data_IF_775940267023
#
_entry.id   IF_775940267023
#
_cell.length_a   1.000
_cell.length_b   1.000
_cell.length_c   1.000
_cell.angle_alpha   90.00
_cell.angle_beta   90.00
_cell.angle_gamma   90.00
#
_symmetry.space_group_name_H-M   'P 1'
#
loop_
_entity.id
_entity.type
_entity.pdbx_description
1 polymer ?
#
# COMPACT_ATOMS: atom_id res chain seq x y z
N UNK A 1 -14.50 -11.86 16.59
CA UNK A 1 -14.07 -12.79 17.56
C UNK A 1 -13.02 -13.53 16.32
N UNK A 2 -13.72 -14.12 15.07
CA UNK A 2 -13.02 -14.78 14.18
C UNK A 2 -11.69 -14.79 13.62
N UNK A 3 -11.95 -13.05 13.34
CA UNK A 3 -10.66 -12.40 12.48
C UNK A 3 -9.78 -12.35 13.14
N UNK A 4 -9.64 -12.16 14.64
CA UNK A 4 -8.19 -12.09 15.56
C UNK A 4 -7.32 -13.36 15.57
N UNK A 5 -8.02 -14.48 15.50
CA UNK A 5 -7.88 -15.71 15.53
C UNK A 5 -7.00 -16.32 14.19
N UNK A 6 -7.22 -16.39 13.37
CA UNK A 6 -6.82 -16.17 12.10
C UNK A 6 -5.46 -15.43 11.80
N UNK A 7 -5.70 -14.03 12.17
CA UNK A 7 -4.82 -13.29 12.24
C UNK A 7 -3.13 -13.36 13.22
N UNK A 8 -3.52 -13.85 14.32
CA UNK A 8 -2.16 -14.76 15.24
C UNK A 8 -1.93 -15.93 15.00
N UNK A 9 -2.27 -16.45 13.78
CA UNK A 9 -1.82 -17.39 13.65
C UNK A 9 -0.96 -17.21 12.65
N UNK A 10 -0.95 -16.57 11.48
CA UNK A 10 -0.53 -15.62 10.57
C UNK A 10 0.86 -15.47 10.90
N UNK A 11 0.64 -14.63 11.69
CA UNK A 11 1.92 -14.07 12.73
C UNK A 11 2.89 -14.95 13.37
N UNK A 12 2.08 -16.16 13.82
CA UNK A 12 3.24 -17.25 14.67
C UNK A 12 3.81 -17.92 13.29
N UNK A 13 2.85 -18.72 12.43
CA UNK A 13 3.84 -18.70 11.05
C UNK A 13 5.02 -17.59 10.41
N UNK A 14 4.55 -16.48 10.75
CA UNK A 14 5.65 -15.91 10.24
C UNK A 14 6.98 -15.62 11.09
N UNK A 15 6.51 -15.63 12.56
CA UNK A 15 7.75 -14.96 13.57
C UNK A 15 8.79 -16.76 13.11
N UNK A 16 8.02 -18.02 13.07
CA UNK A 16 8.48 -18.80 12.92
C UNK A 16 9.50 -19.34 11.78
N UNK A 17 9.10 -18.77 11.24
CA UNK A 17 10.15 -18.50 9.43
C UNK A 17 11.34 -17.66 10.01
N UNK A 18 10.59 -16.62 10.41
CA UNK A 18 11.97 -15.68 11.08
C UNK A 18 13.03 -16.37 12.05
N UNK A 19 11.97 -17.13 12.54
CA UNK A 19 13.36 -17.84 13.75
C UNK A 19 14.31 -18.98 12.96
N UNK A 20 13.14 -19.36 11.87
CA UNK A 20 13.78 -20.79 11.05
C UNK A 20 15.00 -20.28 10.36
N UNK A 21 15.30 -18.95 9.95
CA UNK A 21 15.41 -18.77 9.05
C UNK A 21 17.08 -18.28 9.46
N UNK A 22 16.75 -17.66 10.71
CA UNK A 22 17.96 -16.71 11.13
C UNK A 22 18.99 -18.43 12.20
N UNK A 23 17.94 -18.90 12.49
CA UNK A 23 18.67 -20.10 12.77
C UNK A 23 19.48 -21.05 11.62
N UNK A 24 19.13 -21.09 10.78
CA UNK A 24 19.70 -21.50 9.49
C UNK A 24 20.69 -20.58 8.92
N UNK A 25 20.69 -19.15 9.17
CA UNK A 25 22.11 -18.46 8.60
C UNK A 25 23.05 -18.46 9.85
N UNK A 26 22.85 -18.44 10.98
CA UNK A 26 23.86 -18.68 12.41
C UNK A 26 24.40 -20.21 11.94
N UNK A 27 23.65 -21.21 11.85
CA UNK A 27 24.64 -22.84 11.54
C UNK A 27 25.40 -22.72 10.05
N UNK A 28 24.22 -22.25 8.92
CA UNK A 28 25.27 -21.71 7.82
C UNK A 28 26.77 -20.91 8.15
N UNK A 29 26.56 -20.21 8.92
CA UNK A 29 28.10 -19.07 8.79
C UNK A 29 28.76 -20.59 10.02
N UNK A 30 28.21 -20.65 10.77
CA UNK A 30 29.07 -21.48 12.32
C UNK A 30 30.07 -22.67 10.86
N UNK A 31 29.17 -23.48 10.27
CA UNK A 31 29.54 -24.68 9.73
C UNK A 31 30.78 -23.83 8.42
N UNK A 32 30.61 -22.57 8.02
CA UNK A 32 31.80 -22.47 6.39
C UNK A 32 32.82 -21.91 7.64
N UNK A 33 32.92 -21.20 8.77
CA UNK A 33 34.05 -21.39 9.72
C UNK A 33 34.59 -22.58 9.97
N UNK A 34 33.83 -23.59 9.86
CA UNK A 34 34.59 -24.96 10.89
C UNK A 34 35.05 -25.51 9.63
N UNK A 35 34.63 -25.55 8.99
CA UNK A 35 34.80 -26.19 7.28
C UNK A 35 36.22 -25.78 6.74
N UNK A 36 36.71 -24.81 6.91
CA UNK A 36 37.44 -24.27 6.41
C UNK A 36 38.05 -23.80 4.66
N UNK A 37 36.11 -24.18 4.46
CA UNK A 37 35.65 -23.78 2.82
C UNK A 37 36.25 -22.29 2.77
N UNK A 38 36.65 -22.05 1.60
CA UNK A 38 37.15 -20.93 0.93
C UNK A 38 36.14 -19.85 0.46
N UNK A 39 35.42 -19.64 1.48
CA UNK A 39 34.34 -18.59 0.98
C UNK A 39 34.41 -17.74 -0.09
N UNK A 40 35.45 -17.51 -0.98
CA UNK A 40 35.50 -16.83 -2.18
C UNK A 40 34.49 -17.64 -3.21
N UNK A 41 33.90 -18.41 -3.15
CA UNK A 41 32.78 -19.07 -3.88
C UNK A 41 31.50 -18.52 -4.27
N UNK A 42 31.66 -17.10 -5.11
CA UNK A 42 30.43 -16.36 -5.37
C UNK A 42 29.22 -16.15 -4.87
N UNK A 43 28.65 -17.45 -5.04
CA UNK A 43 27.17 -18.19 -4.77
C UNK A 43 27.10 -17.96 -3.52
N UNK A 44 27.95 -18.47 -2.27
CA UNK A 44 27.46 -18.69 -0.94
C UNK A 44 27.87 -17.22 -0.27
N UNK A 45 28.58 -16.01 -0.42
CA UNK A 45 28.84 -14.94 -0.41
C UNK A 45 27.20 -13.96 -0.25
N UNK A 46 27.08 -14.02 -2.16
CA UNK A 46 25.56 -14.01 -2.10
C UNK A 46 24.39 -14.05 -1.45
N UNK A 47 24.40 -15.71 -1.31
CA UNK A 47 23.09 -16.04 0.02
C UNK A 47 23.49 -15.62 1.23
N UNK A 48 24.67 -15.55 1.67
CA UNK A 48 25.04 -14.90 2.97
C UNK A 48 24.46 -13.71 3.37
N UNK A 49 24.78 -12.75 2.13
CA UNK A 49 24.66 -11.35 1.66
C UNK A 49 22.71 -11.31 2.36
N UNK A 50 22.51 -11.87 1.59
CA UNK A 50 20.62 -11.87 1.35
C UNK A 50 20.30 -12.51 2.84
N UNK A 51 20.73 -13.21 3.31
CA UNK A 51 20.23 -13.90 4.62
C UNK A 51 20.62 -13.10 5.91
N UNK A 52 21.31 -11.93 5.81
CA UNK A 52 20.97 -11.17 6.66
C UNK A 52 20.28 -9.74 6.99
N UNK A 53 19.85 -9.88 5.60
CA UNK A 53 18.59 -9.11 5.49
C UNK A 53 17.60 -10.17 6.65
N UNK A 54 17.61 -11.39 6.76
CA UNK A 54 16.97 -12.08 7.39
C UNK A 54 16.46 -11.31 9.37
N UNK A 55 17.41 -10.56 9.33
CA UNK A 55 17.75 -9.42 10.62
C UNK A 55 16.61 -8.77 10.74
N UNK A 56 16.50 -7.92 10.03
CA UNK A 56 15.86 -7.04 9.92
C UNK A 56 14.37 -6.99 10.03
N UNK A 57 13.74 -8.29 9.40
CA UNK A 57 12.46 -9.09 10.18
C UNK A 57 12.63 -9.20 11.62
N UNK A 58 13.43 -9.25 12.57
CA UNK A 58 13.38 -8.99 13.83
C UNK A 58 12.73 -7.51 14.38
N UNK A 59 12.83 -6.35 13.28
CA UNK A 59 12.48 -5.01 13.73
C UNK A 59 10.65 -5.09 13.60
N UNK A 60 10.85 -5.74 12.30
CA UNK A 60 9.18 -6.07 12.50
C UNK A 60 8.40 -6.74 13.75
N UNK A 61 8.87 -7.84 13.97
CA UNK A 61 8.29 -8.43 15.42
C UNK A 61 8.07 -7.29 16.37
N UNK A 62 9.20 -7.11 16.79
CA UNK A 62 9.01 -5.58 17.82
C UNK A 62 7.89 -5.11 17.45
N UNK A 63 7.97 -4.43 15.92
CA UNK A 63 7.09 -3.25 15.80
C UNK A 63 5.35 -3.94 16.43
N UNK A 64 5.77 -5.40 16.35
CA UNK A 64 3.72 -5.59 16.50
C UNK A 64 3.73 -6.00 17.75
N UNK A 65 4.61 -6.32 18.69
CA UNK A 65 4.44 -6.30 20.08
C UNK A 65 3.95 -4.91 20.74
N UNK A 66 4.27 -3.77 19.91
CA UNK A 66 3.26 -2.64 20.14
C UNK A 66 2.39 -2.38 19.76
N UNK A 67 1.21 -2.78 20.68
CA UNK A 67 0.00 -2.47 20.72
C UNK A 67 -0.51 -1.17 19.66
N UNK A 68 0.02 -0.19 19.76
CA UNK A 68 -0.07 1.16 18.87
C UNK A 68 0.14 0.79 17.43
N UNK A 69 1.73 0.49 17.31
CA UNK A 69 1.86 0.27 15.98
C UNK A 69 1.13 -0.77 15.50
N UNK A 70 1.07 -2.05 15.89
CA UNK A 70 -0.12 -2.65 15.38
C UNK A 70 -1.57 -2.35 14.70
N UNK A 71 -2.14 -1.20 15.42
CA UNK A 71 -3.57 -0.89 15.31
C UNK A 71 -2.81 0.03 14.06
N UNK A 72 -2.10 0.79 14.19
CA UNK A 72 -1.50 1.83 12.83
C UNK A 72 -1.49 0.86 11.53
N UNK A 73 -0.50 -0.18 11.46
CA UNK A 73 -0.22 -1.18 10.33
C UNK A 73 -2.02 -2.31 9.72
N UNK A 74 -2.80 -2.61 10.96
CA UNK A 74 -4.27 -2.97 10.26
C UNK A 74 -4.91 -1.67 9.80
N UNK A 75 -4.80 -0.60 10.46
CA UNK A 75 -5.54 0.56 9.93
C UNK A 75 -4.75 0.86 8.15
N UNK A 76 -3.33 0.28 7.88
CA UNK A 76 -3.22 1.09 6.89
C UNK A 76 -3.06 -0.58 6.21
N UNK A 77 -3.07 -1.76 6.10
CA UNK A 77 -3.70 -2.83 5.87
C UNK A 77 -4.98 -2.57 5.20
N UNK A 78 -6.03 -2.33 5.99
CA UNK A 78 -7.30 -1.92 5.71
C UNK A 78 -7.35 -1.57 4.61
N UNK A 79 -6.30 0.08 4.13
CA UNK A 79 -6.68 0.66 3.36
C UNK A 79 -5.95 0.16 2.09
N UNK A 80 -4.91 -0.50 2.32
CA UNK A 80 -4.40 -1.32 0.95
C UNK A 80 -4.80 -2.21 0.18
N UNK A 81 -6.22 -2.83 0.22
CA UNK A 81 -6.97 -3.53 -0.25
C UNK A 81 -7.78 -2.58 -1.70
N UNK A 82 -8.34 -1.49 -1.23
CA UNK A 82 -8.88 -0.53 -1.86
C UNK A 82 -7.78 0.06 -2.66
N UNK A 83 -6.79 0.54 -2.33
CA UNK A 83 -5.59 1.23 -2.92
C UNK A 83 -4.53 0.28 -4.15
N UNK A 84 -4.73 -1.08 -4.08
CA UNK A 84 -3.75 -2.45 -4.37
C UNK A 84 -4.48 -2.24 -5.60
N UNK A 85 -5.84 -1.87 -6.50
CA UNK A 85 -6.36 -2.40 -7.35
C UNK A 85 -6.18 -1.07 -8.09
N UNK A 86 -5.93 0.00 -7.86
CA UNK A 86 -5.80 1.36 -8.54
C UNK A 86 -4.28 1.02 -8.68
N UNK A 87 -3.17 0.69 -8.01
CA UNK A 87 -1.90 0.57 -8.23
C UNK A 87 -1.91 -0.40 -9.45
N UNK A 88 -2.47 -1.24 -9.56
CA UNK A 88 -2.65 -2.28 -10.39
C UNK A 88 -2.83 -2.02 -11.59
N UNK A 89 -4.10 -1.39 -11.52
CA UNK A 89 -4.53 -0.47 -12.96
C UNK A 89 -2.97 0.68 -13.67
N UNK A 90 -2.51 1.19 -12.47
CA UNK A 90 -1.73 2.09 -13.31
C UNK A 90 -0.57 1.47 -13.24
N UNK A 91 0.41 0.74 -12.50
CA UNK A 91 1.36 -0.51 -13.46
C UNK A 91 1.02 -1.21 -14.67
N UNK A 92 -0.27 -1.60 -14.91
CA UNK A 92 -0.66 -2.17 -16.08
C UNK A 92 -0.90 -1.05 -17.20
N UNK A 93 -1.12 0.77 -17.04
CA UNK A 93 -1.08 1.11 -17.92
C UNK A 93 0.70 1.73 -18.36
N UNK A 94 1.21 1.58 -17.02
CA UNK A 94 2.69 1.96 -17.76
C UNK A 94 3.08 0.56 -18.49
N UNK A 95 2.56 -0.57 -18.32
CA UNK A 95 3.29 -1.64 -18.94
C UNK A 95 2.79 -1.48 -20.53
N UNK A 96 1.62 -1.27 -20.79
CA UNK A 96 1.01 -0.89 -22.06
C UNK A 96 1.63 0.28 -23.19
N UNK A 97 2.09 1.23 -22.30
CA UNK A 97 2.62 2.63 -22.91
C UNK A 97 3.91 2.65 -23.11
N UNK A 98 4.80 1.29 -22.12
CA UNK A 98 6.16 0.65 -22.32
C UNK A 98 6.70 0.01 -23.32
N UNK A 99 5.26 -1.15 -23.73
CA UNK A 99 4.98 -1.89 -24.89
C UNK A 99 5.46 -0.70 -25.98
N UNK A 100 4.79 0.16 -25.94
CA UNK A 100 4.08 0.95 -27.34
C UNK A 100 5.54 1.93 -27.67
N UNK A 101 5.84 2.43 -26.75
CA UNK A 101 7.25 3.04 -27.00
C UNK A 101 8.33 2.43 -27.24
N UNK A 102 8.86 1.36 -26.62
CA UNK A 102 9.57 0.28 -27.08
C UNK A 102 9.62 -0.42 -28.00
N UNK A 103 8.37 -0.18 -28.69
CA UNK A 103 8.40 -0.79 -30.11
C UNK A 103 8.24 0.09 -31.10
N UNK A 104 7.69 1.03 -30.79
CA UNK A 104 8.03 2.32 -31.52
C UNK A 104 8.95 2.61 -32.12
N UNK A 105 10.21 2.81 -31.01
CA UNK A 105 11.37 3.37 -30.71
C UNK A 105 12.16 2.22 -31.33
N UNK A 106 12.16 0.91 -31.13
CA UNK A 106 13.10 -0.15 -31.99
C UNK A 106 12.77 0.02 -33.26
N UNK A 107 11.68 0.06 -33.68
CA UNK A 107 11.10 0.14 -35.50
C UNK A 107 11.89 1.32 -35.88
N UNK A 108 11.80 2.56 -35.47
CA UNK A 108 12.20 3.46 -35.74
C UNK A 108 14.08 3.45 -36.08
N UNK A 109 14.85 2.89 -34.95
CA UNK A 109 15.95 2.41 -34.98
C UNK A 109 16.33 1.38 -35.69
N UNK A 110 15.41 0.07 -36.55
CA UNK A 110 15.61 -0.74 -36.87
C UNK A 110 15.59 0.01 -38.48
N UNK A 111 14.80 1.05 -38.85
CA UNK A 111 14.42 1.42 -40.14
C UNK A 111 15.99 2.21 -40.43
N UNK A 112 16.29 3.61 -39.31
CA UNK A 112 17.18 4.33 -39.29
C UNK A 112 18.55 3.69 -39.83
N UNK A 113 18.71 2.33 -39.35
CA UNK A 113 19.83 1.46 -39.51
C UNK A 113 20.17 1.34 -40.86
N UNK A 114 19.11 1.03 -40.89
CA UNK A 114 19.16 0.21 -42.68
C UNK A 114 19.02 1.06 -43.58
N UNK A 115 18.83 2.24 -43.43
CA UNK A 115 19.38 3.16 -44.31
C UNK A 115 20.20 4.17 -43.94
N UNK A 116 21.20 3.13 -43.70
CA UNK A 116 22.78 3.76 -43.06
C UNK A 116 22.86 5.70 -42.55
N UNK A 117 21.75 5.90 -41.61
CA UNK A 117 21.56 7.42 -40.98
C UNK A 117 22.73 7.09 -39.91
N UNK A 118 23.47 8.55 -39.61
CA UNK A 118 23.83 8.10 -38.31
C UNK A 118 23.31 8.54 -37.28
N UNK A 119 23.81 8.26 -36.35
CA UNK A 119 22.95 8.45 -34.68
C UNK A 119 23.43 9.62 -34.31
N UNK A 120 21.87 10.55 -34.16
CA UNK A 120 21.64 11.58 -33.51
C UNK A 120 21.95 11.91 -32.12
N UNK A 121 21.91 13.28 -31.39
CA UNK A 121 22.20 13.38 -30.00
C UNK A 121 20.43 12.97 -29.13
N UNK A 122 19.88 13.14 -29.93
CA UNK A 122 18.15 12.93 -30.00
C UNK A 122 17.91 11.33 -29.59
N UNK A 123 18.89 10.51 -30.45
CA UNK A 123 18.69 9.06 -30.52
C UNK A 123 19.18 8.23 -29.11
N UNK A 124 20.67 9.28 -28.65
CA UNK A 124 20.98 8.90 -27.56
C UNK A 124 20.08 9.09 -26.45
N UNK A 125 19.82 10.13 -26.21
CA UNK A 125 18.22 10.27 -25.24
C UNK A 125 17.18 9.46 -25.24
N UNK A 126 16.48 9.05 -26.73
CA UNK A 126 15.31 7.99 -26.73
C UNK A 126 16.02 6.56 -26.40
N UNK A 127 17.48 6.16 -26.31
CA UNK A 127 17.69 4.70 -25.88
C UNK A 127 18.10 4.99 -24.34
N UNK A 128 18.57 6.03 -23.72
CA UNK A 128 18.76 6.36 -22.31
C UNK A 128 17.27 6.07 -21.77
N UNK A 129 15.95 6.37 -22.00
CA UNK A 129 14.81 6.37 -21.52
C UNK A 129 13.94 5.41 -22.09
N UNK A 130 13.96 4.52 -23.17
CA UNK A 130 13.46 3.65 -23.53
C UNK A 130 13.81 2.78 -25.24
N UNK A 131 15.45 2.15 -24.13
CA UNK A 131 16.64 0.96 -25.09
C UNK A 131 15.44 -0.30 -24.66
N UNK A 132 14.98 -0.33 -23.79
CA UNK A 132 13.80 -1.81 -23.40
C UNK A 132 13.13 -1.70 -22.66
N UNK A 133 12.00 -2.85 -22.30
CA UNK A 133 10.50 -2.52 -21.68
C UNK A 133 10.94 -2.18 -20.18
N UNK A 134 11.80 -2.69 -19.09
CA UNK A 134 11.98 -2.36 -18.42
C UNK A 134 12.44 -0.80 -18.02
N UNK A 135 13.59 -0.39 -18.75
CA UNK A 135 13.66 1.09 -18.58
C UNK A 135 12.74 1.78 -19.32
N UNK A 136 12.12 1.92 -19.92
CA UNK A 136 10.30 2.51 -20.73
C UNK A 136 9.48 2.23 -19.21
N UNK A 137 9.35 1.34 -18.59
CA UNK A 137 8.48 1.18 -17.48
C UNK A 137 9.38 2.57 -16.42
N UNK A 138 10.35 2.32 -15.85
CA UNK A 138 10.90 2.87 -15.32
C UNK A 138 11.29 4.28 -15.60
N UNK A 139 11.27 4.47 -16.76
CA UNK A 139 11.12 6.35 -17.05
C UNK A 139 9.88 6.72 -16.97
N UNK A 140 8.69 5.81 -17.73
CA UNK A 140 7.11 6.63 -17.34
C UNK A 140 6.93 6.48 -16.01
N UNK A 141 7.59 5.55 -15.10
CA UNK A 141 7.01 5.31 -13.80
C UNK A 141 8.16 7.09 -12.84
N UNK A 142 9.36 7.17 -13.49
CA UNK A 142 10.30 8.70 -12.76
C UNK A 142 9.65 9.78 -13.24
N UNK A 143 8.88 10.00 -14.70
CA UNK A 143 8.00 10.73 -14.81
C UNK A 143 7.16 11.41 -14.66
N UNK A 144 6.30 10.08 -14.17
CA UNK A 144 5.35 10.37 -13.18
C UNK A 144 4.95 10.92 -11.74
N UNK A 145 6.22 10.27 -11.15
CA UNK A 145 6.82 10.81 -9.99
C UNK A 145 7.46 11.87 -9.57
N UNK A 146 7.49 12.71 -10.72
CA UNK A 146 8.46 13.77 -10.19
C UNK A 146 9.79 13.96 -10.61
N UNK A 147 10.50 12.37 -10.58
CA UNK A 147 11.83 11.83 -10.52
C UNK A 147 12.72 12.52 -11.87
N UNK A 148 12.09 12.63 -12.92
CA UNK A 148 12.68 13.13 -14.26
C UNK A 148 11.71 14.19 -15.20
N UNK A 149 12.19 15.47 -15.37
CA UNK A 149 11.68 15.99 -16.36
C UNK A 149 11.00 15.61 -17.45
N UNK A 150 9.72 15.36 -17.37
CA UNK A 150 8.96 14.46 -18.64
C UNK A 150 9.00 15.56 -19.97
N UNK A 151 9.12 16.86 -19.61
CA UNK A 151 9.36 17.56 -21.39
C UNK A 151 10.81 16.94 -21.69
N UNK A 152 11.91 17.04 -21.22
CA UNK A 152 13.12 16.03 -21.48
C UNK A 152 13.01 14.81 -22.11
N UNK A 153 11.71 13.50 -21.90
CA UNK A 153 11.67 13.02 -22.28
C UNK A 153 10.56 12.78 -23.91
N UNK A 154 9.64 13.88 -23.62
CA UNK A 154 8.38 14.61 -24.68
C UNK A 154 9.36 14.84 -25.70
N UNK A 155 10.19 15.80 -25.75
CA UNK A 155 10.68 16.28 -26.79
C UNK A 155 12.02 14.88 -27.96
N UNK A 156 12.42 14.34 -27.79
CA UNK A 156 12.87 13.02 -28.16
C UNK A 156 11.92 12.21 -29.09
N UNK A 157 10.74 11.97 -28.60
CA UNK A 157 9.50 11.26 -28.95
C UNK A 157 8.83 12.10 -29.96
N UNK A 158 8.70 13.11 -29.90
CA UNK A 158 7.98 14.07 -30.64
C UNK A 158 8.34 14.31 -32.25
N UNK A 159 10.17 14.45 -31.86
CA UNK A 159 10.78 14.80 -33.03
C UNK A 159 10.90 13.16 -33.98
N UNK A 160 10.42 11.90 -33.19
CA UNK A 160 9.93 10.74 -34.30
C UNK A 160 8.81 10.86 -34.82
N UNK A 161 7.71 11.62 -34.08
CA UNK A 161 6.24 11.63 -34.17
C UNK A 161 5.33 12.04 -33.37
N UNK A 162 5.14 13.25 -33.50
CA UNK A 162 3.91 14.10 -33.21
C UNK A 162 2.74 13.35 -32.09
N UNK A 163 2.60 11.89 -33.23
CA UNK A 163 1.49 10.99 -32.14
C UNK A 163 2.19 10.32 -30.85
N UNK A 164 3.94 10.28 -30.69
CA UNK A 164 4.02 9.48 -29.95
C UNK A 164 4.36 10.58 -28.79
N UNK A 165 4.29 12.18 -29.19
CA UNK A 165 3.93 13.12 -28.13
C UNK A 165 2.80 13.52 -27.25
N UNK A 166 1.72 12.87 -28.51
CA UNK A 166 0.37 13.33 -27.48
C UNK A 166 -0.07 11.77 -27.03
N UNK A 167 0.39 10.71 -26.97
CA UNK A 167 -0.01 9.67 -26.27
C UNK A 167 1.08 9.47 -24.79
N UNK A 168 2.33 9.98 -24.94
CA UNK A 168 3.08 10.42 -23.83
C UNK A 168 2.16 11.51 -22.95
N UNK A 169 1.91 12.33 -23.62
CA UNK A 169 1.07 13.47 -22.42
C UNK A 169 -0.33 13.15 -22.20
N UNK A 170 -0.91 12.30 -23.05
CA UNK A 170 -2.12 11.81 -22.55
C UNK A 170 -1.78 11.04 -21.35
N UNK A 171 -1.07 9.93 -21.46
CA UNK A 171 -0.11 8.99 -20.18
C UNK A 171 0.03 9.51 -18.82
N UNK A 172 0.70 10.71 -19.26
CA UNK A 172 1.22 11.78 -17.73
C UNK A 172 -0.53 12.23 -17.39
N UNK A 173 -1.18 13.03 -18.05
CA UNK A 173 -2.47 13.63 -17.94
C UNK A 173 -3.19 11.94 -16.82
N UNK A 174 -3.42 11.42 -17.51
CA UNK A 174 -4.11 9.95 -16.91
C UNK A 174 -3.49 9.33 -15.51
N UNK A 175 -1.93 9.15 -15.60
CA UNK A 175 -1.23 9.05 -14.44
C UNK A 175 -1.34 9.71 -13.04
N UNK A 176 -1.25 11.38 -13.95
CA UNK A 176 -1.07 12.31 -12.10
C UNK A 176 -3.01 12.30 -11.86
N UNK A 177 -3.92 12.00 -12.83
CA UNK A 177 -5.15 11.71 -12.07
C UNK A 177 -5.20 10.46 -11.28
N UNK A 178 -5.36 9.47 -11.88
CA UNK A 178 -4.89 8.17 -11.10
C UNK A 178 -3.93 8.58 -9.68
N UNK A 179 -2.98 9.39 -9.69
CA UNK A 179 -2.21 9.31 -8.29
C UNK A 179 -3.32 10.19 -7.63
N UNK A 180 -3.67 11.14 -7.86
CA UNK A 180 -4.28 12.05 -7.75
C UNK A 180 -5.89 11.28 -6.66
N UNK A 181 -6.54 10.72 -7.75
CA UNK A 181 -7.69 9.45 -7.37
C UNK A 181 -7.29 8.74 -6.08
N UNK A 182 -5.76 7.98 -6.22
CA UNK A 182 -5.12 7.02 -4.70
C UNK A 182 -5.76 7.88 -3.51
N UNK A 183 -4.37 9.38 -3.88
CA UNK A 183 -4.58 9.90 -2.68
C UNK A 183 -5.66 10.84 -2.20
N UNK A 184 -6.39 11.42 -2.97
CA UNK A 184 -8.36 11.69 -2.72
C UNK A 184 -8.80 10.72 -1.71
N UNK A 185 -8.72 9.63 -2.50
CA UNK A 185 -9.77 7.87 -1.37
C UNK A 185 -9.31 7.64 -0.54
N UNK A 186 -7.44 7.95 0.04
CA UNK A 186 -7.19 7.89 1.14
C UNK A 186 -7.62 9.06 2.34
N UNK A 187 -7.62 10.07 1.92
CA UNK A 187 -7.80 11.27 2.71
C UNK A 187 -9.53 11.23 3.16
N UNK A 188 -10.12 11.44 1.69
CA UNK A 188 -11.71 10.87 1.95
C UNK A 188 -12.33 9.30 3.11
N UNK A 189 -11.37 8.36 2.88
CA UNK A 189 -11.46 7.08 3.52
C UNK A 189 -10.99 7.82 4.77
N UNK A 190 -10.23 8.11 5.44
CA UNK A 190 -9.73 8.62 6.72
C UNK A 190 -11.03 9.43 7.21
N UNK A 191 -11.11 10.62 6.63
CA UNK A 191 -12.20 11.69 6.95
C UNK A 191 -13.61 11.00 6.94
N UNK A 192 -14.25 10.16 6.54
CA UNK A 192 -15.07 9.26 6.57
C UNK A 192 -15.19 8.24 7.72
N UNK A 193 -14.04 7.99 7.86
CA UNK A 193 -14.14 6.78 9.29
C UNK A 193 -14.05 7.42 10.44
N UNK A 194 -12.93 8.98 10.69
CA UNK A 194 -12.74 9.60 12.23
C UNK A 194 -14.45 10.26 11.97
N UNK A 195 -15.24 10.86 11.06
CA UNK A 195 -16.22 11.33 11.64
C UNK A 195 -17.34 10.15 11.88
N UNK A 196 -17.56 9.06 11.49
CA UNK A 196 -18.02 7.81 12.20
C UNK A 196 -17.72 7.21 13.78
N UNK A 197 -16.17 7.33 13.70
CA UNK A 197 -15.72 6.97 14.97
C UNK A 197 -16.13 8.04 16.01
N UNK A 198 -16.29 9.86 16.19
CA UNK A 198 -16.95 10.27 16.45
C UNK A 198 -18.52 10.45 16.81
N UNK A 199 -19.33 10.02 15.40
CA UNK A 199 -20.79 9.79 15.88
C UNK A 199 -20.88 8.40 16.51
N UNK A 200 -20.57 7.28 16.80
CA UNK A 200 -20.53 6.22 17.22
C UNK A 200 -19.97 6.46 19.02
N UNK A 201 -18.98 7.65 19.70
CA UNK A 201 -18.73 7.90 20.82
C UNK A 201 -20.01 8.91 20.99
N UNK A 202 -20.63 9.83 20.34
CA UNK A 202 -21.60 10.47 20.72
C UNK A 202 -22.86 9.29 20.97
N UNK A 203 -23.15 8.50 20.56
CA UNK A 203 -24.29 7.82 20.19
C UNK A 203 -24.05 7.24 21.77
N UNK A 204 -22.60 6.28 21.82
CA UNK A 204 -22.42 5.80 22.92
C UNK A 204 -22.95 6.68 24.46
N UNK A 205 -21.93 7.55 24.18
CA UNK A 205 -22.49 8.49 25.34
C UNK A 205 -23.64 9.22 25.36
N UNK A 206 -24.76 9.40 24.42
CA UNK A 206 -26.10 9.04 24.67
C UNK A 206 -27.01 7.85 25.37
N UNK A 207 -26.46 6.54 24.81
CA UNK A 207 -27.36 5.75 25.50
C UNK A 207 -26.69 5.21 26.76
N UNK A 208 -25.77 5.91 27.33
CA UNK A 208 -24.93 5.79 28.92
C UNK A 208 -25.94 6.58 29.66
N UNK A 209 -26.70 7.98 29.03
CA UNK A 209 -27.14 9.16 29.76
C UNK A 209 -28.53 8.00 29.64
N UNK A 210 -29.08 7.78 28.88
CA UNK A 210 -30.25 7.04 28.76
C UNK A 210 -30.55 6.35 30.18
N UNK A 211 -29.47 5.29 29.98
CA UNK A 211 -29.09 4.23 30.95
C UNK A 211 -29.10 4.32 32.70
N UNK A 212 -28.34 5.75 32.66
CA UNK A 212 -27.82 6.47 33.87
C UNK A 212 -29.46 7.16 34.31
N UNK A 213 -30.36 7.57 33.48
CA UNK A 213 -31.66 7.77 33.56
C UNK A 213 -32.70 7.17 34.31
N UNK A 214 -32.78 5.71 33.49
CA UNK A 214 -33.28 4.46 34.06
C UNK A 214 -32.99 3.73 35.25
N UNK A 215 -31.66 4.32 36.05
CA UNK A 215 -31.29 4.02 37.27
C UNK A 215 -31.79 4.78 38.55
N UNK A 216 -32.76 3.89 39.20
CA UNK A 216 -33.31 4.99 40.37
C UNK A 216 -32.30 5.34 41.56
N UNK A 217 -30.54 4.42 41.42
CA UNK A 217 -29.85 4.80 42.49
C UNK A 217 -28.45 5.52 41.46
N UNK A 218 -28.12 7.13 42.23
CA UNK A 218 -27.10 7.47 41.70
C UNK A 218 -26.03 6.93 41.91
N UNK A 219 -25.33 5.69 42.37
CA UNK A 219 -24.14 5.22 43.19
C UNK A 219 -24.45 3.45 42.69
N UNK A 220 -25.32 3.27 41.49
CA UNK A 220 -25.54 1.55 41.12
C UNK A 220 -24.54 1.47 40.17
N UNK A 221 -23.35 0.31 39.90
CA UNK A 221 -22.90 0.42 38.52
C UNK A 221 -23.86 -0.88 37.80
N UNK A 222 -24.53 -1.10 38.04
CA UNK A 222 -25.26 -2.00 37.82
C UNK A 222 -27.03 -1.89 37.59
N UNK A 223 -27.50 -2.04 36.37
CA UNK A 223 -28.86 -1.83 36.12
C UNK A 223 -29.75 -3.20 35.94
N UNK A 224 -30.36 -3.56 36.04
CA UNK A 224 -31.78 -4.54 36.43
C UNK A 224 -32.42 -4.54 34.99
N UNK A 225 -32.91 -6.00 34.72
CA UNK A 225 -33.56 -5.81 33.27
C UNK A 225 -35.15 -5.68 33.50
N UNK A 226 -35.65 -5.24 34.89
CA UNK A 226 -36.86 -5.34 35.54
C UNK A 226 -36.67 -3.74 35.38
N UNK A 227 -36.17 -3.05 35.51
CA UNK A 227 -36.04 -1.34 35.69
C UNK A 227 -35.74 -1.02 34.38
N UNK A 228 -35.05 -1.53 33.59
CA UNK A 228 -35.21 -1.17 31.72
C UNK A 228 -36.57 -1.16 31.76
N UNK A 229 -36.52 -2.77 31.46
CA UNK A 229 -38.80 -2.70 31.23
C UNK A 229 -39.19 -1.89 31.69
N UNK A 230 -39.37 -1.19 32.73
CA UNK A 230 -40.29 -0.66 33.40
C UNK A 230 -40.06 0.89 32.71
N UNK A 231 -39.05 1.23 32.41
CA UNK A 231 -38.81 2.75 32.30
C UNK A 231 -38.71 2.69 30.48
N UNK A 232 -38.48 1.50 29.88
CA UNK A 232 -38.78 1.33 28.32
C UNK A 232 -40.34 1.97 28.25
N UNK A 233 -41.44 1.77 29.07
CA UNK A 233 -42.59 2.47 28.25
C UNK A 233 -42.54 3.23 29.49
N UNK A 234 -41.81 4.39 29.64
CA UNK A 234 -41.93 5.79 29.90
C UNK A 234 -41.98 6.24 28.22
N UNK A 235 -43.01 6.85 28.35
CA UNK A 235 -42.79 8.06 26.71
C UNK A 235 -41.96 9.00 27.09
N UNK A 236 -41.75 9.57 27.51
CA UNK A 236 -40.20 10.40 27.51
C UNK A 236 -39.10 9.75 27.14
N UNK A 237 -38.74 8.56 27.86
CA UNK A 237 -37.49 7.67 27.58
C UNK A 237 -37.63 7.30 26.20
N UNK A 238 -38.91 6.57 25.47
CA UNK A 238 -39.19 6.30 24.46
C UNK A 238 -38.65 7.15 23.65
N UNK A 239 -39.31 8.65 23.06
CA UNK A 239 -39.01 9.84 22.76
C UNK A 239 -37.23 10.19 22.60
N UNK A 240 -36.78 9.97 23.38
CA UNK A 240 -35.03 10.28 23.95
C UNK A 240 -34.59 8.72 22.68
N UNK A 241 -35.13 7.35 23.06
CA UNK A 241 -34.54 6.11 22.01
C UNK A 241 -34.77 6.61 20.70
N UNK A 242 -36.01 7.11 20.10
CA UNK A 242 -36.00 7.73 18.79
C UNK A 242 -35.69 8.35 18.48
N UNK A 243 -35.00 9.47 19.10
CA UNK A 243 -34.12 10.83 18.98
C UNK A 243 -32.57 10.03 18.76
N UNK A 244 -32.65 9.04 19.09
CA UNK A 244 -31.21 8.51 18.93
C UNK A 244 -31.15 7.46 17.56
N UNK A 245 -32.42 7.01 17.03
CA UNK A 245 -33.10 6.32 15.64
C UNK A 245 -32.69 4.72 16.16
N UNK A 246 -32.86 4.55 17.90
CA UNK A 246 -33.03 3.04 17.86
C UNK A 246 -34.57 3.04 18.51
N UNK A 247 -35.47 2.12 17.53
CA UNK A 247 -36.50 1.39 17.91
C UNK A 247 -36.21 0.69 18.87
N UNK A 248 -37.27 0.79 20.24
CA UNK A 248 -37.00 0.00 21.05
C UNK A 248 -37.98 -1.70 20.82
#
# INVERSE_FOLDING_TARGET
FFKRREWNVLWNYFDLFVVVAQVAEESLMWAAQSSGLDLSSFRLLRVLRVLRLVRIFRVIRVLHLISELRTIISSIMGSFRSLGWTVVLLFLMIYIVGVYFTQSITDYFVEKYSEGQQMSTQDANLRYYFSDLFRAILSLWQAMSGGADWDAMAGPLVAIDVTMGIAFAAYIAFALLALMNVVTGVFVQTALQNAKDEEDAFLTDQIIKVFERCSDSKNKATITMEEINTRLEDPEIQGEWKSINVSP
#
